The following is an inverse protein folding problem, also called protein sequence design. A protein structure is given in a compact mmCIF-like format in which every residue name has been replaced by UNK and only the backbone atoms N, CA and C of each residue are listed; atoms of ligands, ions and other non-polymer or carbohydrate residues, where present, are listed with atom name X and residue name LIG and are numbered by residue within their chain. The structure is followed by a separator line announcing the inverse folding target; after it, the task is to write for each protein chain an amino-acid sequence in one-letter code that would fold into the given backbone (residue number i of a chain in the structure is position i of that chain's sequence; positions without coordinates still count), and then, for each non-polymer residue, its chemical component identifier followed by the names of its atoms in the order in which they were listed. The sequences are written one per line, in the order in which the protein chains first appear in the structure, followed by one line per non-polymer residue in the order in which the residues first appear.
data_IF_786008474679
#
_entry.id   IF_786008474679
#
_cell.length_a   1.000
_cell.length_b   1.000
_cell.length_c   1.000
_cell.angle_alpha   90.00
_cell.angle_beta   90.00
_cell.angle_gamma   90.00
#
_symmetry.space_group_name_H-M   'P 1'
#
loop_
_entity.id
_entity.type
_entity.pdbx_description
1 polymer ?
#
# COMPACT_ATOMS: atom_id res chain seq x y z
N UNK A 1 -17.37 2.22 -1.36
CA UNK A 1 -17.48 0.48 -1.34
C UNK A 1 -16.58 -0.13 -1.40
N UNK A 2 -16.24 -0.78 -0.93
CA UNK A 2 -15.26 -2.33 -1.04
C UNK A 2 -16.28 -3.83 -1.42
N UNK A 3 -15.44 -4.16 -2.30
CA UNK A 3 -16.59 -5.50 -2.85
C UNK A 3 -15.18 -6.00 -3.10
N UNK A 4 -15.11 -7.90 -2.31
CA UNK A 4 -14.14 -9.13 -2.93
C UNK A 4 -15.32 -9.76 -3.02
N UNK A 5 -14.50 -10.56 -4.09
CA UNK A 5 -15.05 -11.49 -5.69
C UNK A 5 -16.44 -11.61 -5.57
N UNK A 6 -16.68 -10.16 -6.17
CA UNK A 6 -18.27 -9.48 -6.34
C UNK A 6 -19.02 -9.25 -5.16
N UNK A 7 -18.57 -9.68 -4.22
CA UNK A 7 -19.58 -9.10 -2.60
C UNK A 7 -19.41 -8.12 -2.18
N UNK A 8 -20.38 -6.87 -1.85
CA UNK A 8 -20.09 -6.12 -1.07
C UNK A 8 -19.63 -6.33 0.48
N UNK A 9 -18.71 -6.20 1.21
CA UNK A 9 -17.99 -6.47 1.85
C UNK A 9 -18.37 -4.73 3.19
N UNK A 10 -18.11 -4.09 2.52
CA UNK A 10 -18.66 -2.52 2.68
C UNK A 10 -18.97 -1.61 2.24
N UNK A 11 -20.28 -1.04 1.76
CA UNK A 11 -20.82 -0.71 1.21
C UNK A 11 -20.47 1.04 1.62
N UNK A 12 -20.49 1.74 2.52
CA UNK A 12 -20.25 3.30 3.02
C UNK A 12 -18.94 3.17 3.76
N UNK A 13 -18.07 3.78 2.12
CA UNK A 13 -16.70 3.81 2.70
C UNK A 13 -16.80 6.08 2.95
N UNK A 14 -16.68 6.32 3.93
CA UNK A 14 -16.72 7.98 4.04
C UNK A 14 -15.72 8.82 3.58
N UNK A 15 -14.53 7.90 3.33
CA UNK A 15 -13.38 9.03 3.01
C UNK A 15 -11.96 7.82 1.81
N UNK A 16 -11.46 8.56 1.02
CA UNK A 16 -10.22 7.68 0.22
C UNK A 16 -9.57 6.97 1.26
N UNK A 17 -8.87 7.76 2.06
CA UNK A 17 -7.92 7.00 3.12
C UNK A 17 -8.46 6.01 4.16
N UNK A 18 -9.77 5.59 4.50
CA UNK A 18 -10.28 4.97 4.71
C UNK A 18 -10.61 3.69 3.74
N UNK A 19 -10.92 3.78 2.67
CA UNK A 19 -11.10 2.88 1.50
C UNK A 19 -9.43 2.37 1.11
N UNK A 20 -8.72 3.11 1.28
CA UNK A 20 -6.71 2.63 0.47
C UNK A 20 -6.58 1.61 1.96
N UNK A 21 -7.14 2.05 3.16
CA UNK A 21 -6.69 1.56 4.25
C UNK A 21 -7.05 0.26 4.58
N UNK A 22 -8.89 0.34 4.22
CA UNK A 22 -9.00 -1.35 4.15
C UNK A 22 -8.69 -2.36 2.68
N UNK A 23 -8.28 -1.53 1.69
CA UNK A 23 -7.56 -2.43 0.43
C UNK A 23 -6.05 -2.80 1.12
N UNK A 24 -5.20 -2.06 1.73
CA UNK A 24 -4.18 -2.78 2.25
C UNK A 24 -4.17 -3.58 3.20
N UNK A 25 -5.42 -3.47 4.47
CA UNK A 25 -5.62 -4.62 5.27
C UNK A 25 -5.94 -5.96 4.77
N UNK A 26 -6.65 -5.43 3.67
CA UNK A 26 -7.40 -6.74 2.79
C UNK A 26 -6.23 -7.53 2.52
N UNK A 27 -4.88 -7.18 2.35
CA UNK A 27 -3.92 -7.60 1.53
C UNK A 27 -3.38 -7.98 2.58
N UNK A 28 -2.51 -7.42 3.96
CA UNK A 28 -2.06 -7.94 4.61
C UNK A 28 -2.43 -8.82 5.96
N UNK A 29 -3.97 -8.73 5.97
CA UNK A 29 -4.30 -9.90 6.98
C UNK A 29 -5.09 -11.37 6.49
N UNK A 30 -6.20 -10.39 5.49
CA UNK A 30 -6.53 -11.58 5.00
C UNK A 30 -5.77 -12.38 3.51
N UNK A 31 -5.05 -11.88 3.15
CA UNK A 31 -4.38 -12.51 2.05
C UNK A 31 -5.24 -12.11 0.80
N UNK A 32 -5.87 -11.51 0.83
CA UNK A 32 -6.33 -11.01 -0.63
C UNK A 32 -5.49 -10.32 -1.59
N UNK A 33 -5.32 -10.88 -2.42
CA UNK A 33 -4.58 -10.32 -3.85
C UNK A 33 -5.36 -8.26 -3.90
N UNK A 34 -4.40 -8.01 -4.46
CA UNK A 34 -5.39 -6.48 -5.32
C UNK A 34 -4.93 -6.87 -6.73
N UNK A 35 -6.26 -6.51 -6.89
CA UNK A 35 -6.98 -6.64 -8.59
C UNK A 35 -5.83 -6.00 -9.75
N UNK A 36 -5.32 -6.79 -10.34
CA UNK A 36 -4.55 -7.34 -11.02
C UNK A 36 -4.40 -6.18 -11.44
N UNK A 37 -4.90 -5.18 -12.82
CA UNK A 37 -4.55 -3.89 -13.00
C UNK A 37 -3.96 -3.07 -12.06
N UNK A 38 -4.23 -2.92 -10.70
CA UNK A 38 -4.21 -1.93 -10.22
C UNK A 38 -3.04 -2.73 -8.90
N UNK A 39 -2.95 -3.71 -8.82
CA UNK A 39 -1.84 -4.06 -8.21
C UNK A 39 -0.05 -3.47 -7.79
N UNK A 40 0.14 -3.23 -9.40
CA UNK A 40 1.67 -2.20 -9.22
C UNK A 40 1.22 -0.81 -8.49
N UNK A 41 0.32 -0.18 -8.75
CA UNK A 41 0.13 1.03 -8.20
C UNK A 41 -0.12 0.90 -6.59
N UNK A 42 -1.07 -0.01 -6.00
CA UNK A 42 -0.92 -0.33 -4.62
C UNK A 42 0.37 -0.33 -4.39
N UNK A 43 1.03 -1.51 -4.65
CA UNK A 43 2.16 -1.89 -4.19
C UNK A 43 3.42 -0.45 -4.18
N UNK A 44 2.97 0.38 -5.39
CA UNK A 44 3.76 1.89 -5.25
C UNK A 44 3.32 3.17 -3.81
N UNK A 45 2.07 2.97 -3.48
CA UNK A 45 1.41 3.69 -2.50
C UNK A 45 1.71 2.88 -1.34
N UNK A 46 1.61 1.64 -0.94
CA UNK A 46 2.18 1.01 0.34
C UNK A 46 3.62 1.76 0.55
N UNK A 47 4.17 1.20 -0.39
CA UNK A 47 5.83 1.31 -0.27
C UNK A 47 6.23 2.97 -0.23
N UNK A 48 5.84 3.59 -0.78
CA UNK A 48 6.18 5.19 -1.30
C UNK A 48 5.58 5.96 0.15
N UNK A 49 4.07 6.30 0.37
CA UNK A 49 3.17 6.26 1.17
C UNK A 49 2.94 6.48 1.91
N UNK A 50 3.34 4.66 1.98
CA UNK A 50 2.12 4.33 3.70
C UNK A 50 3.65 4.03 4.46
N UNK A 51 5.36 3.74 3.73
CA UNK A 51 6.17 2.86 4.21
C UNK A 51 6.09 1.69 4.60
N UNK A 52 4.96 0.55 4.07
CA UNK A 52 4.83 -0.37 4.56
C UNK A 52 5.41 -1.62 3.40
N UNK A 53 6.29 -2.48 3.72
CA UNK A 53 7.00 -3.37 3.01
C UNK A 53 8.20 -2.48 1.95
N UNK A 54 9.09 -1.22 2.07
CA UNK A 54 9.77 -0.59 1.63
C UNK A 54 10.81 -1.25 0.82
N UNK A 55 11.21 -1.14 -0.20
CA UNK A 55 12.48 -1.67 -1.05
C UNK A 55 13.47 -2.23 -0.37
N UNK A 56 13.70 -1.20 0.58
CA UNK A 56 14.69 -1.44 1.76
C UNK A 56 14.19 -1.06 3.10
N UNK A 57 14.70 -1.88 3.69
CA UNK A 57 14.34 -1.86 5.36
C UNK A 57 14.92 -0.83 6.32
N UNK A 58 14.27 -0.29 7.29
CA UNK A 58 14.60 0.48 7.89
C UNK A 58 16.07 0.37 8.62
N UNK A 59 16.39 -0.82 8.59
CA UNK A 59 17.64 -1.45 9.53
C UNK A 59 18.65 -1.09 8.16
N UNK A 60 19.00 -0.69 6.66
CA UNK A 60 20.14 -0.37 5.98
C UNK A 60 19.83 1.49 6.09
N UNK A 61 20.77 1.75 7.10
CA UNK A 61 21.45 2.89 6.85
C UNK A 61 21.36 3.44 5.60
N UNK A 62 20.48 4.45 5.07
CA UNK A 62 21.02 5.14 3.95
C UNK A 62 22.23 6.21 4.36
N UNK A 63 23.14 5.39 4.29
CA UNK A 63 24.00 6.32 4.28
C UNK A 63 23.59 7.30 2.95
N UNK A 64 23.64 9.08 3.08
CA UNK A 64 23.51 10.20 2.62
C UNK A 64 24.38 10.20 2.34
N UNK A 65 25.31 9.75 1.31
CA UNK A 65 26.47 10.25 0.48
C UNK A 65 26.25 10.24 -1.07
N UNK A 66 25.32 11.34 -1.15
CA UNK A 66 25.40 12.14 -2.34
C UNK A 66 24.72 13.67 -1.90
N UNK A 67 25.72 14.52 -1.43
CA UNK A 67 26.01 16.03 -1.27
C UNK A 67 27.21 16.31 -0.86
N UNK A 68 28.53 15.86 -1.57
CA UNK A 68 29.80 16.64 -1.57
C UNK A 68 30.23 16.25 -2.75
N UNK A 69 29.57 16.83 -3.78
CA UNK A 69 30.88 16.80 -5.25
C UNK A 69 29.68 17.81 -6.03
N UNK A 70 29.71 19.23 -5.48
CA UNK A 70 29.53 20.31 -6.66
C UNK A 70 30.79 21.06 -6.36
#
# INVERSE_FOLDING_TARGET
MLSIDGVVVTEHIATFTTGLAMLLASYYNFNIRYPMDSASTLEFIQRCFAGINPKWGSKIEVKKTLQKAL
#
